data_IF_775120487858
#
_entry.id   IF_775120487858
#
_cell.length_a   1.000
_cell.length_b   1.000
_cell.length_c   1.000
_cell.angle_alpha   90.00
_cell.angle_beta   90.00
_cell.angle_gamma   90.00
#
_symmetry.space_group_name_H-M   'P 1'
#
loop_
_entity.id
_entity.type
_entity.pdbx_description
1 polymer ?
#
# COMPACT_ATOMS: atom_id res chain seq x y z
N UNK A 1 -4.15 10.79 -21.62
CA UNK A 1 -4.10 9.80 -21.15
C UNK A 1 -4.11 10.05 -19.39
N UNK A 2 -5.35 10.39 -18.77
CA UNK A 2 -5.48 11.14 -17.43
C UNK A 2 -5.04 9.54 -16.85
N UNK A 3 -3.83 9.80 -15.89
CA UNK A 3 -3.42 8.69 -15.31
C UNK A 3 -4.82 8.27 -13.74
N UNK A 4 -5.21 7.71 -13.86
CA UNK A 4 -6.44 7.24 -12.77
C UNK A 4 -5.40 6.94 -11.64
N UNK A 5 -5.71 7.64 -10.69
CA UNK A 5 -4.83 7.37 -9.53
C UNK A 5 -4.66 5.61 -9.41
N UNK A 6 -3.48 5.43 -9.91
CA UNK A 6 -3.60 4.05 -9.89
C UNK A 6 -3.61 3.36 -8.85
N UNK A 7 -4.79 2.20 -9.30
CA UNK A 7 -5.29 1.40 -8.21
C UNK A 7 -4.70 1.05 -7.63
N UNK A 8 -4.44 1.52 -6.07
CA UNK A 8 -2.79 1.14 -5.32
C UNK A 8 -3.45 0.30 -3.42
N UNK A 9 -3.48 0.01 -3.31
CA UNK A 9 -3.20 -0.70 -2.07
C UNK A 9 -1.77 0.28 -1.41
N UNK A 10 -1.86 0.55 -0.03
CA UNK A 10 -0.85 1.34 0.84
C UNK A 10 -0.88 0.15 2.28
N UNK A 11 -0.13 -0.21 2.44
CA UNK A 11 0.51 -0.78 3.70
C UNK A 11 1.07 0.21 4.66
N UNK A 12 0.90 0.08 5.72
CA UNK A 12 1.78 1.06 6.72
C UNK A 12 2.82 0.04 7.31
N UNK A 13 3.85 0.70 7.33
CA UNK A 13 5.03 -0.43 7.21
C UNK A 13 5.84 -0.07 8.55
N UNK A 14 5.86 1.04 9.11
CA UNK A 14 6.45 1.96 10.71
C UNK A 14 5.95 1.55 11.64
N UNK A 15 6.36 0.51 12.49
CA UNK A 15 6.19 -0.07 13.82
C UNK A 15 5.54 1.04 14.80
N UNK A 16 6.08 2.43 14.22
CA UNK A 16 5.73 3.50 15.32
C UNK A 16 4.47 4.38 15.22
N UNK A 17 4.11 3.70 14.04
CA UNK A 17 2.71 4.39 13.59
C UNK A 17 1.48 3.45 13.63
N UNK A 18 0.40 4.72 14.18
CA UNK A 18 -0.54 4.22 15.07
C UNK A 18 -1.60 3.25 13.83
N UNK A 19 -1.48 3.21 12.66
CA UNK A 19 -1.67 2.51 11.74
C UNK A 19 -0.94 1.28 11.06
N UNK A 20 -0.01 0.88 12.14
CA UNK A 20 0.88 -0.18 11.46
C UNK A 20 0.55 -1.68 11.36
N UNK A 21 0.55 -1.88 10.01
CA UNK A 21 0.40 -3.18 9.69
C UNK A 21 -1.48 -2.90 9.06
N UNK A 22 -1.79 -1.77 8.57
CA UNK A 22 -3.14 -1.37 8.14
C UNK A 22 -2.93 -1.25 6.75
N UNK A 23 -3.76 -2.11 5.81
CA UNK A 23 -4.60 -1.36 4.66
C UNK A 23 -4.79 -0.20 4.31
N UNK A 24 -4.78 0.30 3.41
CA UNK A 24 -5.67 1.17 2.95
C UNK A 24 -5.91 2.14 1.34
N UNK A 25 -6.63 2.32 0.89
CA UNK A 25 -6.78 2.94 -0.32
C UNK A 25 -5.85 4.27 -0.56
N UNK A 26 -4.89 4.02 -2.06
CA UNK A 26 -4.11 5.64 -2.09
C UNK A 26 -5.83 6.16 -2.81
N UNK A 27 -6.06 7.30 -2.04
CA UNK A 27 -7.26 8.39 -2.45
C UNK A 27 -6.49 9.40 -3.25
N UNK A 28 -5.24 10.14 -3.10
CA UNK A 28 -4.49 11.17 -3.60
C UNK A 28 -3.16 11.35 -3.48
N UNK A 29 -2.22 11.62 -4.84
CA UNK A 29 -0.84 11.84 -5.00
C UNK A 29 -0.29 12.83 -5.69
N UNK A 30 0.06 13.42 -5.09
CA UNK A 30 0.48 14.75 -5.95
C UNK A 30 2.03 14.72 -6.69
N UNK A 31 2.68 13.56 -6.60
CA UNK A 31 3.94 13.11 -7.90
C UNK A 31 4.84 14.11 -7.60
N UNK A 32 4.92 14.86 -6.49
CA UNK A 32 6.46 15.44 -6.52
C UNK A 32 7.53 14.51 -5.98
N UNK A 33 8.46 15.28 -6.25
CA UNK A 33 9.40 15.03 -5.39
C UNK A 33 9.33 15.24 -3.93
N UNK A 34 10.08 14.24 -2.96
CA UNK A 34 9.34 14.79 -1.23
C UNK A 34 7.43 14.94 -1.31
N UNK A 35 6.72 13.97 -2.00
CA UNK A 35 5.28 14.76 -1.85
C UNK A 35 4.85 13.77 -1.37
N UNK A 36 3.50 14.30 -1.18
CA UNK A 36 2.80 13.29 -0.27
C UNK A 36 1.46 12.48 -0.94
N UNK A 37 0.90 11.60 -0.32
CA UNK A 37 -0.31 10.54 -0.57
C UNK A 37 -0.98 10.58 0.40
N UNK A 38 -2.51 10.89 0.11
CA UNK A 38 -3.49 10.05 1.18
C UNK A 38 -3.93 8.98 1.20
N UNK A 39 -4.09 8.55 2.56
CA UNK A 39 -4.63 6.78 2.08
C UNK A 39 -5.94 7.17 3.24
N UNK A 40 -6.80 6.02 3.02
CA UNK A 40 -8.11 6.02 3.16
C UNK A 40 -8.05 4.89 3.99
N UNK A 41 -8.53 4.27 5.09
CA UNK A 41 -8.57 2.91 6.13
C UNK A 41 -10.20 2.70 5.88
N UNK A 42 -10.27 1.13 5.88
CA UNK A 42 -11.41 0.48 6.50
C UNK A 42 -12.38 0.93 7.21
N UNK A 43 -11.87 1.65 7.88
CA UNK A 43 -12.84 2.75 9.30
C UNK A 43 -12.98 4.21 8.98
N UNK A 44 -12.91 4.10 7.82
CA UNK A 44 -13.19 5.60 7.26
C UNK A 44 -12.11 6.75 7.18
N UNK A 45 -11.36 6.66 8.41
CA UNK A 45 -10.21 7.57 8.90
C UNK A 45 -9.49 7.93 7.19
N UNK A 46 -8.99 8.86 7.26
CA UNK A 46 -8.36 9.22 6.32
C UNK A 46 -6.81 9.92 6.95
N UNK A 47 -5.27 8.96 6.36
CA UNK A 47 -4.29 10.08 7.05
C UNK A 47 -3.22 10.15 5.65
N UNK A 48 -2.45 11.33 5.88
CA UNK A 48 -1.65 11.49 4.72
C UNK A 48 -0.09 11.46 5.43
N UNK A 49 0.51 10.75 4.23
CA UNK A 49 1.55 9.90 4.38
C UNK A 49 2.74 10.94 3.09
N UNK A 50 4.06 10.71 3.52
CA UNK A 50 5.13 11.30 2.55
C UNK A 50 5.45 9.80 1.72
N UNK A 51 5.51 10.69 0.61
CA UNK A 51 5.24 9.48 -0.95
C UNK A 51 7.45 8.95 -1.26
N UNK A 52 7.60 10.42 -0.60
CA UNK A 52 9.26 10.26 -0.99
C UNK A 52 10.59 10.46 0.03
N UNK A 53 11.57 9.94 -0.33
CA UNK A 53 12.62 10.02 0.73
C UNK A 53 12.79 11.28 0.94
N UNK A 54 12.94 11.93 1.82
CA UNK A 54 13.79 13.05 2.57
C UNK A 54 15.30 12.54 2.01
N UNK A 55 15.67 13.81 2.12
CA UNK A 55 17.33 13.47 2.05
C UNK A 55 17.98 13.50 3.00
N UNK A 56 18.16 11.99 3.58
CA UNK A 56 18.70 11.56 5.00
C UNK A 56 17.56 10.68 5.59
N UNK A 57 16.18 10.77 5.12
CA UNK A 57 15.11 9.84 6.09
C UNK A 57 15.62 8.56 6.19
N UNK A 58 15.21 7.67 7.42
CA UNK A 58 14.99 6.56 7.77
C UNK A 58 13.74 5.88 7.11
N UNK A 59 13.90 4.91 7.18
CA UNK A 59 12.39 4.10 6.28
C UNK A 59 11.16 4.62 6.18
N UNK A 60 10.46 4.31 4.69
CA UNK A 60 9.19 5.15 4.94
C UNK A 60 8.11 4.21 5.60
N UNK A 61 7.46 5.48 5.54
CA UNK A 61 6.17 4.30 7.22
C UNK A 61 5.11 3.62 6.40
N UNK A 62 5.12 4.35 5.10
CA UNK A 62 4.08 2.88 4.00
C UNK A 62 5.04 2.43 2.91
N UNK A 63 4.10 1.14 2.13
CA UNK A 63 4.67 0.95 0.69
C UNK A 63 3.48 0.56 0.03
N UNK A 64 3.61 0.66 -1.18
CA UNK A 64 2.65 0.89 -1.88
C UNK A 64 2.53 -0.15 -3.22
N UNK A 65 1.21 -0.75 -3.44
CA UNK A 65 1.33 -2.16 -4.11
C UNK A 65 0.01 -1.77 -5.13
N UNK A 66 0.14 -2.47 -6.62
CA UNK A 66 -1.09 -2.30 -6.95
C UNK A 66 -1.74 -3.56 -6.79
N UNK A 67 -3.46 -2.63 -6.57
CA UNK A 67 -4.51 -3.41 -6.57
C UNK A 67 -4.73 -4.15 -8.29
N UNK A 68 -5.11 -5.62 -8.42
CA UNK A 68 -5.49 -6.60 -9.23
C UNK A 68 -4.24 -7.26 -10.42
N UNK A 69 -5.01 -7.83 -10.83
CA UNK A 69 -4.10 -9.22 -11.37
C UNK A 69 -4.19 -8.26 -13.50
N UNK A 70 -3.98 -7.49 -13.28
CA UNK A 70 -3.67 -6.42 -14.87
C UNK A 70 -2.25 -6.99 -15.35
N UNK A 71 -2.04 -7.40 -16.49
CA UNK A 71 -0.72 -7.12 -17.04
C UNK A 71 0.30 -5.75 -16.17
N UNK A 72 -0.24 -4.95 -16.41
CA UNK A 72 0.52 -3.58 -15.50
C UNK A 72 1.55 -4.18 -13.87
N UNK A 73 0.26 -4.46 -13.28
CA UNK A 73 0.55 -4.86 -11.78
C UNK A 73 1.65 -6.49 -11.62
N UNK A 74 0.98 -7.41 -12.85
CA UNK A 74 2.27 -8.40 -12.68
C UNK A 74 3.63 -8.26 -13.40
N UNK A 75 3.69 -7.43 -14.17
CA UNK A 75 4.91 -6.94 -15.00
C UNK A 75 5.87 -5.92 -13.49
N UNK A 76 4.86 -5.05 -13.11
CA UNK A 76 5.71 -4.68 -11.69
C UNK A 76 6.02 -5.48 -10.72
N UNK A 77 5.33 -6.54 -10.41
CA UNK A 77 5.42 -7.72 -9.55
C UNK A 77 6.83 -8.34 -9.45
N UNK A 78 7.11 -8.74 -11.22
CA UNK A 78 8.08 -9.36 -11.18
C UNK A 78 9.55 -8.66 -10.83
N UNK A 79 9.24 -7.90 -11.55
CA UNK A 79 10.68 -6.57 -11.44
C UNK A 79 10.89 -5.63 -10.29
N UNK A 80 9.92 -5.72 -9.39
CA UNK A 80 9.68 -4.79 -8.48
C UNK A 80 9.24 -4.87 -6.99
N UNK A 81 8.46 -6.14 -6.81
CA UNK A 81 7.34 -6.49 -5.68
C UNK A 81 6.30 -5.21 -5.42
N UNK A 82 6.19 -4.91 -6.61
CA UNK A 82 5.12 -4.15 -6.25
C UNK A 82 3.43 -4.52 -6.68
N UNK A 83 3.47 -5.73 -6.67
CA UNK A 83 1.84 -6.07 -7.01
C UNK A 83 1.64 -7.06 -5.31
N UNK A 84 0.46 -7.77 -5.73
CA UNK A 84 -0.15 -8.50 -5.02
C UNK A 84 0.88 -9.54 -4.10
N UNK A 85 1.99 -10.75 -4.90
CA UNK A 85 2.49 -11.27 -4.41
C UNK A 85 3.83 -10.15 -3.28
N UNK A 86 3.62 -9.20 -3.82
CA UNK A 86 4.84 -8.04 -2.95
C UNK A 86 4.12 -7.56 -1.92
N UNK A 87 3.05 -7.40 -1.86
CA UNK A 87 2.16 -7.14 -0.14
C UNK A 87 2.50 -8.34 0.07
N UNK A 88 1.56 -9.75 -0.40
CA UNK A 88 1.70 -10.97 0.41
C UNK A 88 3.35 -11.48 1.27
N UNK A 89 4.63 -10.75 0.48
CA UNK A 89 5.73 -11.19 1.15
C UNK A 89 6.19 -10.58 1.96
N UNK A 90 5.94 -9.04 1.87
CA UNK A 90 6.44 -7.58 3.04
C UNK A 90 5.30 -7.98 3.99
N UNK A 91 4.08 -8.00 3.75
CA UNK A 91 3.29 -8.49 5.25
C UNK A 91 3.42 -9.84 5.66
N UNK A 92 3.97 -10.79 4.62
CA UNK A 92 4.39 -12.13 6.01
C UNK A 92 5.56 -11.76 6.44
N UNK A 93 6.81 -10.63 5.87
CA UNK A 93 8.15 -10.50 6.54
C UNK A 93 8.12 -9.61 8.11
N UNK A 94 6.92 -8.58 7.84
CA UNK A 94 6.54 -8.07 8.98
C UNK A 94 6.20 -8.70 10.27
N UNK A 95 5.53 -10.07 10.03
CA UNK A 95 4.76 -10.45 11.63
C UNK A 95 3.50 -9.77 12.08
N UNK A 96 3.12 -9.37 11.06
CA UNK A 96 1.89 -8.37 11.33
C UNK A 96 0.53 -9.50 11.60
N UNK A 97 0.38 -10.75 11.03
CA UNK A 97 -0.68 -11.71 10.49
C UNK A 97 0.01 -12.55 10.14
N UNK A 98 -0.70 -13.56 9.56
CA UNK A 98 -0.95 -14.52 8.48
C UNK A 98 -1.73 -14.06 7.33
N UNK A 99 -2.08 -14.98 6.41
CA UNK A 99 -2.42 -14.87 4.72
C UNK A 99 -4.08 -14.44 5.50
N UNK A 100 -4.38 -15.30 6.09
CA UNK A 100 -5.99 -14.90 6.44
C UNK A 100 -6.18 -13.97 6.76
N UNK A 101 -5.52 -12.77 8.03
CA UNK A 101 -5.47 -11.85 8.31
C UNK A 101 -5.60 -10.90 7.04
N UNK A 102 -4.17 -10.80 6.03
CA UNK A 102 -4.07 -10.14 4.98
C UNK A 102 -5.66 -9.97 4.19
N UNK A 103 -6.31 -11.31 4.00
CA UNK A 103 -7.48 -11.15 3.16
C UNK A 103 -8.68 -10.90 3.70
N UNK A 104 -8.44 -11.12 4.92
CA UNK A 104 -9.85 -10.05 5.77
C UNK A 104 -9.59 -8.35 5.60
N UNK A 105 -8.13 -7.58 6.29
CA UNK A 105 -7.56 -6.63 5.95
C UNK A 105 -8.37 -5.89 4.80
N UNK A 106 -7.89 -6.68 3.34
CA UNK A 106 -8.04 -6.52 2.17
C UNK A 106 -9.56 -6.15 1.61
N UNK A 107 -10.00 -7.37 1.98
CA UNK A 107 -11.92 -7.30 1.99
C UNK A 107 -12.16 -6.23 2.56
N UNK A 108 -11.87 -6.00 4.28
CA UNK A 108 -12.47 -4.78 4.78
C UNK A 108 -12.27 -3.32 4.04
N UNK A 109 -10.39 -3.03 3.03
CA UNK A 109 -11.06 -1.87 1.90
C UNK A 109 -11.29 -2.03 1.10
N UNK A 110 -11.64 -2.77 0.06
CA UNK A 110 -11.57 -3.19 -1.20
C UNK A 110 -13.07 -3.49 -1.29
N UNK A 111 -13.54 -4.57 -0.37
CA UNK A 111 -15.01 -5.18 -0.52
C UNK A 111 -14.42 -6.58 -1.89
N UNK A 112 -13.53 -7.11 -1.55
CA UNK A 112 -13.12 -8.26 -2.73
C UNK A 112 -11.80 -9.51 -2.06
N UNK A 113 -11.64 -10.32 -2.33
CA UNK A 113 -10.52 -10.75 -2.00
C UNK A 113 -9.12 -10.96 -2.85
N UNK A 114 -7.77 -11.12 -1.92
CA UNK A 114 -6.82 -11.48 -3.11
C UNK A 114 -6.76 -12.68 -3.30
N UNK A 115 -6.68 -13.15 -5.12
CA UNK A 115 -6.38 -13.67 -5.35
C UNK A 115 -5.12 -14.43 -5.37
#
# INVERSE_FOLDING_TARGET
>A
MNTHISDLVVLVVDPTHAQYGQLGELTWHDWRESGMMGVKFADGTEVDFPDGKIEGDQWKPVKSFYRHDNEIGQAFDEDRKAGIEGLKEIYSALNIGGLETLQEKYFEVFGEYIE
#
